data_IF_375759754481
#
_entry.id   IF_375759754481
#
_cell.length_a   1.000
_cell.length_b   1.000
_cell.length_c   1.000
_cell.angle_alpha   90.00
_cell.angle_beta   90.00
_cell.angle_gamma   90.00
#
_symmetry.space_group_name_H-M   'P 1'
#
loop_
_entity.id
_entity.type
_entity.pdbx_description
1 polymer ?
#
# COMPACT_ATOMS: atom_id res chain seq x y z
N UNK A 1 -21.33 45.35 -59.39
CA UNK A 1 -20.74 44.54 -59.32
C UNK A 1 -19.67 44.37 -58.23
N UNK A 2 -19.92 44.27 -57.12
CA UNK A 2 -19.70 42.43 -57.33
C UNK A 2 -18.25 42.26 -57.44
N UNK A 3 -17.01 42.11 -55.81
CA UNK A 3 -16.40 40.92 -55.49
C UNK A 3 -15.40 41.42 -54.03
N UNK A 4 -15.65 40.84 -53.54
CA UNK A 4 -14.76 39.67 -52.37
C UNK A 4 -13.52 40.41 -52.17
N UNK A 5 -12.58 40.77 -50.75
CA UNK A 5 -12.61 39.60 -49.90
C UNK A 5 -12.43 39.86 -48.77
N UNK A 6 -12.77 39.20 -47.55
CA UNK A 6 -12.76 39.07 -45.91
C UNK A 6 -11.12 38.69 -45.39
N UNK A 7 -10.65 39.10 -45.03
CA UNK A 7 -9.43 38.25 -44.03
C UNK A 7 -9.49 38.53 -42.60
N UNK A 8 -9.26 37.05 -41.79
CA UNK A 8 -9.92 37.02 -40.50
C UNK A 8 -8.85 37.97 -39.54
N UNK A 9 -9.52 37.71 -38.36
CA UNK A 9 -8.86 37.41 -37.21
C UNK A 9 -9.63 36.88 -36.40
N UNK A 10 -9.72 35.90 -35.98
CA UNK A 10 -10.45 34.77 -34.84
C UNK A 10 -9.22 34.85 -33.76
N UNK A 11 -9.60 35.20 -33.09
CA UNK A 11 -8.76 35.63 -31.34
C UNK A 11 -9.17 33.89 -31.02
N UNK A 12 -8.36 32.46 -30.68
CA UNK A 12 -9.15 31.45 -30.28
C UNK A 12 -7.89 31.44 -28.83
N UNK A 13 -8.90 31.78 -27.74
CA UNK A 13 -8.66 31.87 -26.11
C UNK A 13 -8.02 30.44 -26.24
N UNK A 14 -6.70 30.28 -26.21
CA UNK A 14 -6.47 28.64 -25.95
C UNK A 14 -6.73 28.87 -23.99
N UNK A 15 -7.63 28.28 -23.77
CA UNK A 15 -7.95 27.72 -22.56
C UNK A 15 -7.13 26.46 -22.46
N UNK A 16 -5.69 26.22 -21.24
CA UNK A 16 -5.07 25.51 -20.67
C UNK A 16 -5.82 25.14 -19.86
N UNK A 17 -6.75 23.76 -20.04
CA UNK A 17 -7.07 23.12 -18.75
C UNK A 17 -5.87 22.74 -17.91
N UNK A 18 -5.58 22.90 -16.99
CA UNK A 18 -4.71 22.42 -16.10
C UNK A 18 -5.00 20.74 -15.79
N UNK A 19 -3.85 19.93 -16.82
CA UNK A 19 -3.32 18.36 -16.12
C UNK A 19 -2.73 18.48 -14.96
N UNK A 20 -3.39 18.52 -13.87
CA UNK A 20 -2.48 18.30 -12.19
C UNK A 20 -1.67 17.09 -12.28
N UNK A 21 -2.39 15.88 -12.94
CA UNK A 21 -1.73 14.67 -13.31
C UNK A 21 0.47 14.78 -13.09
N UNK A 22 0.77 15.59 -13.97
CA UNK A 22 1.95 15.57 -14.57
C UNK A 22 3.21 16.12 -13.39
N UNK A 23 2.60 17.35 -12.28
CA UNK A 23 2.91 18.02 -11.49
C UNK A 23 3.24 17.46 -10.37
N UNK A 24 2.16 16.85 -10.02
CA UNK A 24 1.73 15.45 -8.45
C UNK A 24 2.88 14.55 -8.63
N UNK A 25 2.79 13.75 -9.99
CA UNK A 25 3.61 12.78 -10.29
C UNK A 25 5.08 13.31 -9.78
N UNK A 26 5.14 14.01 -10.46
CA UNK A 26 7.19 14.69 -10.16
C UNK A 26 7.33 15.07 -8.99
N UNK A 27 6.46 15.56 -8.25
CA UNK A 27 6.57 15.97 -7.08
C UNK A 27 6.96 14.78 -6.30
N UNK A 28 5.70 14.04 -6.37
CA UNK A 28 5.88 12.41 -5.75
C UNK A 28 7.80 12.03 -5.73
N UNK A 29 7.72 11.40 -7.09
CA UNK A 29 9.34 10.93 -7.75
C UNK A 29 10.01 12.25 -7.32
N UNK A 30 10.18 13.38 -6.99
CA UNK A 30 10.92 13.87 -6.13
C UNK A 30 11.54 13.99 -4.58
N UNK A 31 10.58 13.91 -4.61
CA UNK A 31 10.10 13.99 -2.54
C UNK A 31 10.34 12.43 -2.33
N UNK A 32 10.46 11.44 -2.80
CA UNK A 32 10.89 10.01 -3.05
C UNK A 32 12.50 10.28 -3.29
N UNK A 33 13.08 10.95 -4.48
CA UNK A 33 14.25 11.08 -4.32
C UNK A 33 15.41 11.52 -3.26
N UNK A 34 14.90 12.57 -2.53
CA UNK A 34 15.19 12.89 -1.53
C UNK A 34 14.98 12.54 -0.83
N UNK A 35 13.74 11.79 0.10
CA UNK A 35 13.70 10.93 0.51
C UNK A 35 14.81 9.43 0.54
N UNK A 36 15.35 9.20 -0.02
CA UNK A 36 16.96 8.76 -0.58
C UNK A 36 16.10 7.27 -1.16
N UNK A 37 15.21 7.14 -2.10
CA UNK A 37 14.68 6.38 -2.89
C UNK A 37 15.54 5.78 -3.75
N UNK A 38 16.11 4.95 -4.33
CA UNK A 38 17.03 4.54 -5.52
C UNK A 38 15.68 4.57 -6.45
N UNK A 39 16.03 5.27 -7.95
CA UNK A 39 15.67 5.52 -8.89
C UNK A 39 15.28 4.79 -9.72
N UNK A 40 16.10 3.67 -9.40
CA UNK A 40 15.78 2.51 -9.96
C UNK A 40 14.37 1.45 -9.44
N UNK A 41 14.60 1.94 -8.11
CA UNK A 41 13.33 1.48 -7.25
C UNK A 41 11.75 2.23 -7.52
N UNK A 42 11.98 3.09 -7.99
CA UNK A 42 10.63 3.98 -8.53
C UNK A 42 9.94 3.99 -9.62
N UNK A 43 8.88 3.74 -9.51
CA UNK A 43 8.09 2.74 -10.88
C UNK A 43 7.07 4.16 -10.71
N UNK A 44 6.97 4.55 -12.18
CA UNK A 44 5.30 5.34 -12.67
C UNK A 44 4.98 4.49 -13.30
N UNK A 45 3.29 4.22 -13.03
CA UNK A 45 2.60 3.41 -13.89
C UNK A 45 1.25 4.00 -13.65
N UNK A 46 0.49 4.32 -15.32
CA UNK A 46 -0.57 4.76 -15.49
C UNK A 46 -1.07 6.41 -14.61
N UNK A 47 0.24 6.85 -14.65
CA UNK A 47 0.62 8.20 -13.38
C UNK A 47 0.26 7.94 -11.85
N UNK A 48 0.78 6.76 -11.27
CA UNK A 48 0.65 6.65 -9.57
C UNK A 48 2.01 6.37 -9.77
N UNK A 49 2.83 6.65 -9.11
CA UNK A 49 3.97 6.09 -8.41
C UNK A 49 3.69 5.16 -7.47
N UNK A 50 4.97 4.09 -7.65
CA UNK A 50 5.40 3.14 -6.94
C UNK A 50 6.67 2.81 -6.02
N UNK A 51 6.71 2.76 -5.16
CA UNK A 51 8.23 1.95 -4.55
C UNK A 51 8.06 0.50 -4.23
N UNK A 52 9.05 -0.24 -4.22
CA UNK A 52 9.41 -1.59 -3.83
C UNK A 52 8.55 -2.49 -4.60
N UNK A 53 7.82 -2.11 -5.55
CA UNK A 53 6.73 -2.45 -6.66
C UNK A 53 5.71 -3.07 -6.10
N UNK A 54 5.09 -2.33 -5.03
CA UNK A 54 3.82 -2.92 -4.38
C UNK A 54 3.44 -1.86 -3.23
N UNK A 55 4.36 -1.07 -3.35
CA UNK A 55 3.87 0.49 -2.42
C UNK A 55 3.37 1.59 -3.00
N UNK A 56 2.39 1.32 -3.23
CA UNK A 56 1.87 2.73 -3.69
C UNK A 56 2.15 4.49 -3.66
N UNK A 57 2.60 5.69 -3.56
CA UNK A 57 2.67 6.85 -2.60
C UNK A 57 1.96 7.57 -3.43
N UNK A 58 1.26 8.53 -2.18
CA UNK A 58 0.30 9.73 -2.65
C UNK A 58 1.11 10.87 -2.36
N UNK A 59 0.99 12.18 -2.88
CA UNK A 59 1.57 13.36 -2.76
C UNK A 59 1.33 13.97 -1.92
N UNK A 60 0.65 13.70 -0.44
CA UNK A 60 0.79 14.00 0.94
C UNK A 60 1.52 12.73 1.81
N UNK A 61 1.22 11.83 1.01
CA UNK A 61 2.29 10.28 2.01
C UNK A 61 3.51 11.00 1.51
N UNK A 62 4.30 11.56 0.07
CA UNK A 62 5.40 11.58 -0.20
C UNK A 62 6.07 13.04 0.59
N UNK A 63 4.93 14.03 1.43
CA UNK A 63 5.40 15.48 1.80
C UNK A 63 6.04 14.89 3.17
N UNK A 64 5.35 14.35 3.66
CA UNK A 64 5.43 13.68 5.13
C UNK A 64 6.80 12.59 5.62
N UNK A 65 6.79 12.09 4.25
CA UNK A 65 8.29 11.57 4.30
C UNK A 65 9.90 11.91 4.24
N UNK A 66 9.84 13.14 4.53
CA UNK A 66 11.16 13.98 4.91
C UNK A 66 11.75 13.76 5.91
N UNK A 67 11.59 12.70 7.18
CA UNK A 67 12.19 12.75 8.30
C UNK A 67 12.47 11.16 8.72
N UNK A 68 13.67 10.97 8.90
CA UNK A 68 14.15 9.14 9.36
C UNK A 68 15.35 9.47 9.58
N UNK A 69 15.63 8.04 10.41
CA UNK A 69 16.70 7.27 11.00
C UNK A 69 16.26 6.07 11.32
N UNK A 70 17.26 5.62 10.64
CA UNK A 70 17.48 3.78 10.53
C UNK A 70 17.59 2.97 11.62
N UNK A 71 16.71 1.69 11.29
CA UNK A 71 17.07 0.42 11.88
C UNK A 71 15.94 -0.62 12.49
N UNK A 72 16.32 -1.87 11.85
CA UNK A 72 16.05 -3.10 12.58
C UNK A 72 14.75 -3.94 12.74
N UNK A 73 13.97 -4.99 12.16
CA UNK A 73 12.60 -5.75 12.11
C UNK A 73 11.28 -4.58 12.72
N UNK A 74 9.94 -5.55 12.27
CA UNK A 74 8.94 -5.32 12.47
C UNK A 74 8.49 -3.69 11.73
N UNK A 75 8.90 -3.23 10.77
CA UNK A 75 8.78 -1.88 11.00
C UNK A 75 7.48 -1.42 10.36
N UNK A 76 7.40 -0.15 11.09
CA UNK A 76 6.20 0.34 10.90
C UNK A 76 7.01 1.85 10.38
N UNK A 77 5.60 2.43 9.37
CA UNK A 77 5.94 4.18 8.84
C UNK A 77 5.62 5.60 9.97
N UNK A 78 5.83 5.89 9.71
CA UNK A 78 6.45 7.42 10.84
C UNK A 78 4.75 7.59 10.75
N UNK A 79 3.59 7.75 9.87
CA UNK A 79 2.50 7.92 9.80
C UNK A 79 1.61 6.68 10.11
N UNK A 80 1.01 6.44 11.19
CA UNK A 80 -0.11 5.45 11.78
C UNK A 80 -1.16 5.82 11.87
N UNK A 81 -2.37 4.98 11.91
CA UNK A 81 -4.13 5.06 11.13
C UNK A 81 -4.15 5.47 13.38
N UNK A 82 -4.81 6.44 13.44
CA UNK A 82 -5.26 7.16 14.42
C UNK A 82 -5.84 6.08 15.69
N UNK A 83 -5.49 5.73 16.69
CA UNK A 83 -6.43 4.99 18.00
C UNK A 83 -7.85 5.09 18.19
N UNK A 84 -8.24 6.47 17.78
CA UNK A 84 -9.37 6.63 17.88
C UNK A 84 -10.34 5.92 16.28
N UNK A 85 -9.75 5.63 15.88
CA UNK A 85 -10.90 4.65 14.79
C UNK A 85 -11.35 3.44 15.13
N UNK A 86 -12.71 3.38 15.50
CA UNK A 86 -13.22 2.02 15.99
C UNK A 86 -13.38 0.93 14.60
N UNK A 87 -13.52 1.36 13.50
CA UNK A 87 -14.60 0.56 12.03
C UNK A 87 -13.79 1.27 11.41
N UNK A 88 -12.95 0.22 10.65
CA UNK A 88 -12.53 0.37 8.84
C UNK A 88 -12.87 -0.42 8.48
N UNK A 89 -13.78 -0.17 7.19
CA UNK A 89 -14.48 -0.68 5.83
C UNK A 89 -13.59 -1.20 5.43
N UNK A 90 -14.09 -2.20 4.47
CA UNK A 90 -13.26 -2.92 3.38
C UNK A 90 -14.17 -2.95 2.46
N UNK A 91 -13.95 -2.42 1.36
CA UNK A 91 -15.28 -2.62 0.29
C UNK A 91 -15.03 -4.12 -0.76
N UNK A 92 -14.74 -4.88 -0.56
CA UNK A 92 -14.65 -6.31 -1.36
C UNK A 92 -15.25 -6.78 -1.81
N UNK A 93 -16.64 -5.62 -2.47
CA UNK A 93 -17.48 -5.87 -3.12
C UNK A 93 -17.48 -6.75 -4.92
N UNK A 94 -16.15 -6.49 -4.78
CA UNK A 94 -15.43 -7.07 -6.35
C UNK A 94 -14.93 -8.12 -6.27
N UNK A 95 -14.85 -8.27 -4.80
CA UNK A 95 -14.04 -10.02 -4.64
C UNK A 95 -14.87 -11.03 -4.54
N UNK A 96 -15.57 -11.38 -5.57
CA UNK A 96 -17.31 -12.21 -5.24
C UNK A 96 -17.16 -13.55 -5.93
N UNK A 97 -15.85 -13.45 -6.57
CA UNK A 97 -14.88 -15.20 -7.04
C UNK A 97 -13.95 -15.36 -5.99
N UNK A 98 -14.02 -17.14 -6.11
CA UNK A 98 -13.01 -17.84 -5.36
C UNK A 98 -11.56 -17.51 -6.01
N UNK A 99 -10.33 -17.80 -5.88
CA UNK A 99 -10.39 -17.87 -4.25
C UNK A 99 -10.65 -16.36 -3.44
N UNK A 100 -10.84 -15.21 -4.35
CA UNK A 100 -10.67 -13.93 -3.57
C UNK A 100 -11.66 -14.03 -2.52
N UNK A 101 -12.74 -14.88 -2.65
CA UNK A 101 -14.26 -14.17 -1.81
C UNK A 101 -13.94 -14.36 -0.30
N UNK A 102 -13.38 -16.22 -0.32
CA UNK A 102 -12.62 -16.42 0.90
C UNK A 102 -11.82 -15.72 1.47
N UNK A 103 -10.52 -15.50 0.62
CA UNK A 103 -9.44 -15.43 1.06
C UNK A 103 -9.88 -13.66 1.71
N UNK A 104 -10.55 -12.58 1.12
CA UNK A 104 -10.85 -11.70 2.20
C UNK A 104 -11.30 -11.75 3.44
N UNK A 105 -12.55 -12.14 3.12
CA UNK A 105 -12.90 -12.69 4.82
C UNK A 105 -12.02 -13.04 5.78
N UNK A 106 -11.31 -14.20 5.39
CA UNK A 106 -10.04 -14.86 6.76
C UNK A 106 -9.20 -13.81 6.96
N UNK A 107 -8.47 -13.01 5.70
CA UNK A 107 -7.87 -11.52 5.80
C UNK A 107 -8.72 -10.84 7.35
N UNK A 108 -9.92 -10.41 6.94
CA UNK A 108 -10.33 -9.38 7.78
C UNK A 108 -10.42 -10.56 9.37
N UNK A 109 -11.00 -11.91 8.93
CA UNK A 109 -10.89 -12.43 10.54
C UNK A 109 -9.48 -12.67 11.31
N UNK A 110 -8.17 -12.77 10.38
CA UNK A 110 -6.58 -12.31 10.98
C UNK A 110 -6.86 -11.37 11.81
N UNK A 111 -7.18 -9.92 11.49
CA UNK A 111 -7.12 -8.84 12.29
C UNK A 111 -7.80 -8.50 13.52
N UNK A 112 -9.36 -9.18 12.92
CA UNK A 112 -10.70 -8.66 14.29
C UNK A 112 -9.85 -9.59 15.34
N UNK A 113 -9.22 -11.29 15.29
CA UNK A 113 -9.12 -12.32 15.95
C UNK A 113 -8.23 -11.58 17.00
N UNK A 114 -7.79 -10.13 17.09
CA UNK A 114 -6.40 -9.85 17.84
C UNK A 114 -7.53 -8.14 19.09
N UNK A 115 -7.06 -7.80 19.69
CA UNK A 115 -7.69 -6.71 20.27
C UNK A 115 -7.34 -5.57 20.03
N UNK A 116 -7.21 -5.26 19.00
CA UNK A 116 -6.93 -3.96 18.03
C UNK A 116 -8.11 -2.79 18.57
N UNK A 117 -7.42 -1.21 18.56
CA UNK A 117 -8.34 0.08 18.10
C UNK A 117 -9.25 -0.18 17.62
N UNK A 118 -9.42 -0.52 16.46
CA UNK A 118 -9.90 -0.57 15.16
C UNK A 118 -10.59 -2.61 15.27
N UNK A 119 -11.76 -2.07 14.44
CA UNK A 119 -12.09 -4.00 13.52
C UNK A 119 -12.45 -3.26 12.46
N UNK A 120 -12.21 -4.06 11.13
CA UNK A 120 -12.16 -4.57 9.82
C UNK A 120 -13.83 -5.30 9.80
N UNK A 121 -14.82 -4.45 8.69
CA UNK A 121 -15.74 -5.34 8.31
C UNK A 121 -15.75 -5.03 6.98
N UNK A 122 -15.78 -6.03 6.15
CA UNK A 122 -16.53 -5.96 4.78
C UNK A 122 -18.14 -5.41 4.56
N UNK A 123 -17.80 -4.43 3.22
CA UNK A 123 -18.97 -3.90 3.04
C UNK A 123 -18.62 -3.59 1.62
N UNK A 124 -19.50 -3.10 0.74
CA UNK A 124 -19.88 -2.66 -0.42
C UNK A 124 -19.81 -1.15 -0.63
N UNK A 125 -18.55 -1.06 -0.21
CA UNK A 125 -18.41 0.48 -0.13
C UNK A 125 -18.42 1.03 1.00
N UNK A 126 -18.55 2.96 1.08
CA UNK A 126 -18.44 3.26 2.51
C UNK A 126 -20.48 2.63 2.90
N UNK A 127 -20.24 2.65 4.19
CA UNK A 127 -21.30 2.09 4.92
C UNK A 127 -21.69 3.03 6.26
N UNK A 128 -22.46 3.28 6.46
CA UNK A 128 -23.20 3.90 8.66
C UNK A 128 -21.98 2.94 9.44
N UNK A 129 -21.63 4.14 10.22
CA UNK A 129 -20.59 3.83 11.47
C UNK A 129 -19.33 3.12 10.69
N UNK A 130 -18.87 3.60 9.49
CA UNK A 130 -17.46 2.98 8.94
C UNK A 130 -16.51 4.99 9.54
N UNK A 131 -15.33 4.64 10.16
CA UNK A 131 -14.47 5.60 10.41
C UNK A 131 -13.39 5.95 9.26
N UNK A 132 -13.42 4.86 8.71
CA UNK A 132 -12.68 4.90 7.09
C UNK A 132 -13.22 3.61 6.21
N UNK A 133 -12.14 3.69 5.40
CA UNK A 133 -12.78 3.19 3.63
C UNK A 133 -11.69 2.77 3.43
N UNK A 134 -11.26 1.20 3.37
CA UNK A 134 -10.35 0.66 2.29
C UNK A 134 -11.04 -0.18 1.24
N UNK A 135 -10.69 0.05 -0.44
CA UNK A 135 -11.17 -0.20 -1.37
C UNK A 135 -10.31 -1.23 -1.98
N UNK A 136 -10.89 -2.26 -2.01
CA UNK A 136 -9.47 -3.44 -2.99
C UNK A 136 -10.46 -3.74 -4.49
N UNK A 137 -9.47 -3.86 -5.08
CA UNK A 137 -10.04 -3.96 -6.67
C UNK A 137 -8.70 -5.19 -7.30
N UNK A 138 -9.26 -5.91 -8.34
CA UNK A 138 -8.51 -7.03 -8.80
C UNK A 138 -8.22 -6.48 -10.28
N UNK A 139 -6.34 -6.35 -10.39
CA UNK A 139 -5.99 -5.48 -11.52
C UNK A 139 -4.41 -5.97 -11.37
N UNK A 140 -3.89 -6.11 -12.63
CA UNK A 140 -2.64 -6.28 -12.43
C UNK A 140 -2.15 -7.81 -12.85
N UNK A 141 -0.62 -8.11 -12.42
CA UNK A 141 -0.58 -9.66 -12.99
C UNK A 141 -0.46 -10.40 -11.04
N UNK A 142 0.40 -10.99 -11.06
CA UNK A 142 0.86 -12.14 -9.49
C UNK A 142 1.07 -11.09 -8.51
N UNK A 143 0.89 -10.93 -7.15
CA UNK A 143 1.01 -9.99 -6.39
C UNK A 143 -0.14 -9.42 -6.11
N UNK A 144 -0.01 -8.46 -4.64
CA UNK A 144 -0.64 -7.14 -4.33
C UNK A 144 -0.08 -5.81 -4.62
N UNK A 145 -0.76 -4.50 -4.74
CA UNK A 145 0.38 -3.45 -4.15
C UNK A 145 -0.83 -2.31 -3.20
N UNK A 146 -0.40 -1.69 -2.21
CA UNK A 146 -1.15 -0.86 -1.17
C UNK A 146 -0.34 0.28 -1.31
N UNK A 147 -0.43 1.03 0.11
CA UNK A 147 0.09 2.32 0.37
C UNK A 147 -0.12 2.24 1.95
N UNK A 148 0.73 3.97 2.69
CA UNK A 148 0.85 3.73 4.00
C UNK A 148 -0.33 5.13 4.11
N UNK A 149 -0.61 4.86 5.88
CA UNK A 149 -1.87 5.55 6.43
C UNK A 149 -1.15 7.41 6.05
N UNK A 150 -2.00 8.14 6.33
CA UNK A 150 -1.62 9.60 6.34
C UNK A 150 -2.64 10.13 6.83
N UNK A 151 -2.52 10.94 7.57
CA UNK A 151 -4.27 12.20 8.38
C UNK A 151 -4.37 11.33 9.70
N UNK A 152 -3.62 9.98 9.93
CA UNK A 152 -4.48 9.12 10.91
C UNK A 152 -5.50 8.13 10.21
N UNK A 153 -5.84 8.57 8.63
CA UNK A 153 -6.65 7.30 8.20
C UNK A 153 -5.66 6.20 7.43
N UNK A 154 -6.01 5.39 7.35
CA UNK A 154 -5.34 4.04 6.78
C UNK A 154 -5.68 4.88 5.13
N UNK A 155 -4.77 3.70 4.33
CA UNK A 155 -4.33 3.74 2.86
C UNK A 155 -5.72 3.06 2.29
N UNK A 156 -6.39 3.96 1.72
CA UNK A 156 -8.03 3.61 1.25
C UNK A 156 -8.09 2.83 -0.40
N UNK A 157 -6.84 2.44 -0.60
CA UNK A 157 -6.71 1.29 -2.45
C UNK A 157 -5.93 0.34 -2.04
N UNK A 158 -6.48 -1.01 -2.76
CA UNK A 158 -5.71 -2.29 -2.22
C UNK A 158 -5.94 -2.33 -3.59
N UNK A 159 -5.18 -2.66 -5.20
CA UNK A 159 -5.17 -3.64 -5.87
C UNK A 159 -4.41 -4.85 -5.64
N UNK A 160 -5.16 -6.12 -5.85
CA UNK A 160 -4.80 -7.49 -5.80
C UNK A 160 -4.77 -7.83 -7.54
N UNK A 161 -3.76 -8.64 -7.16
CA UNK A 161 -3.18 -9.34 -8.97
C UNK A 161 -4.26 -10.41 -9.75
N UNK A 162 -4.77 -10.16 -10.74
CA UNK A 162 -5.53 -11.69 -11.48
C UNK A 162 -4.88 -12.28 -11.47
N UNK A 163 -3.40 -12.59 -11.70
CA UNK A 163 -2.90 -13.86 -11.40
C UNK A 163 -3.00 -14.61 -10.25
N UNK A 164 -3.66 -14.09 -9.08
CA UNK A 164 -3.68 -15.20 -8.28
C UNK A 164 -5.00 -15.71 -7.69
N UNK A 165 -5.54 -16.14 -9.07
CA UNK A 165 -6.99 -17.07 -9.31
C UNK A 165 -6.74 -18.29 -9.26
N UNK A 166 -5.42 -18.44 -9.43
CA UNK A 166 -4.55 -19.95 -9.71
C UNK A 166 -4.04 -20.66 -8.46
N UNK A 167 -4.31 -19.60 -7.64
CA UNK A 167 -3.11 -19.81 -6.47
C UNK A 167 -4.02 -20.57 -5.10
N UNK A 168 -3.82 -21.25 -4.28
CA UNK A 168 -4.73 -21.75 -2.67
C UNK A 168 -5.42 -20.07 -2.14
N UNK A 169 -6.47 -20.66 -1.77
CA UNK A 169 -7.13 -19.55 -0.76
C UNK A 169 -6.28 -19.13 0.49
N UNK A 170 -5.33 -19.83 1.03
CA UNK A 170 -4.07 -19.41 2.12
C UNK A 170 -3.28 -18.39 1.46
N UNK A 171 -2.82 -18.47 0.28
CA UNK A 171 -1.84 -17.66 -0.10
C UNK A 171 -2.80 -16.54 -1.00
N UNK A 172 -4.24 -16.71 -1.65
CA UNK A 172 -4.70 -15.59 -1.60
C UNK A 172 -5.12 -14.56 -0.35
N UNK A 173 -5.10 -15.55 1.20
CA UNK A 173 -5.39 -14.87 2.62
C UNK A 173 -3.96 -13.64 2.80
N UNK A 174 -2.68 -14.62 2.65
CA UNK A 174 -1.61 -13.83 3.00
C UNK A 174 -1.92 -12.69 2.30
N UNK A 175 -1.32 -12.63 0.33
CA UNK A 175 -1.51 -11.21 -0.04
C UNK A 175 -2.56 -10.51 0.27
N UNK A 176 -3.74 -10.28 0.52
CA UNK A 176 -4.57 -9.47 1.54
C UNK A 176 -4.41 -8.61 2.77
N UNK A 177 -4.08 -10.19 3.09
CA UNK A 177 -3.71 -9.50 4.55
C UNK A 177 -2.28 -8.45 4.67
N UNK A 178 -1.31 -9.11 3.73
CA UNK A 178 -0.05 -8.19 3.88
C UNK A 178 -0.09 -6.74 3.39
N UNK A 179 -1.02 -6.77 2.07
CA UNK A 179 -1.67 -5.32 1.78
C UNK A 179 -2.44 -4.21 2.76
N UNK A 180 -3.61 -5.59 3.40
CA UNK A 180 -4.03 -4.43 4.55
C UNK A 180 -3.15 -4.01 5.55
N UNK A 181 -2.18 -4.74 5.72
CA UNK A 181 -0.71 -4.21 6.80
C UNK A 181 -0.11 -2.73 6.46
N UNK A 182 0.02 -2.86 4.85
CA UNK A 182 0.21 -1.45 4.63
C UNK A 182 -0.45 -0.64 4.76
N UNK A 183 -1.66 -0.91 4.52
CA UNK A 183 -2.91 -0.23 4.81
C UNK A 183 -2.85 0.90 6.10
N UNK A 184 -2.49 -0.01 7.34
CA UNK A 184 -2.57 0.36 8.69
C UNK A 184 -0.73 0.45 9.21
N UNK A 185 0.14 0.98 8.12
CA UNK A 185 1.44 1.30 8.57
C UNK A 185 2.64 0.64 8.58
N UNK A 186 2.17 -0.92 8.54
CA UNK A 186 3.09 -1.92 8.04
C UNK A 186 4.36 -1.18 7.15
N UNK A 187 5.57 -1.82 7.07
CA UNK A 187 6.28 -2.05 5.84
C UNK A 187 6.86 -3.63 5.81
N UNK A 188 7.46 -3.58 5.08
CA UNK A 188 8.32 -4.83 4.76
C UNK A 188 9.23 -5.03 6.16
N UNK A 189 8.86 -6.52 6.54
CA UNK A 189 9.99 -6.89 7.88
C UNK A 189 11.24 -7.26 7.34
N UNK A 190 11.68 -7.33 5.62
CA UNK A 190 12.85 -7.12 5.14
C UNK A 190 13.31 -5.75 4.32
N UNK A 191 12.77 -4.88 4.46
CA UNK A 191 12.89 -3.94 3.55
C UNK A 191 14.46 -3.54 3.62
N UNK A 192 14.97 -3.77 4.47
CA UNK A 192 16.64 -3.14 4.27
C UNK A 192 17.44 -4.11 3.73
N UNK A 193 16.83 -5.56 3.28
CA UNK A 193 17.70 -6.98 1.94
C UNK A 193 16.45 -7.89 1.97
N UNK A 194 15.82 -7.24 0.77
CA UNK A 194 14.84 -8.17 0.28
C UNK A 194 14.77 -9.38 -0.63
N UNK A 195 16.38 -9.41 -0.87
CA UNK A 195 17.18 -11.23 -0.98
C UNK A 195 16.54 -12.09 0.01
N UNK A 196 16.39 -11.54 1.08
CA UNK A 196 16.16 -12.58 2.35
C UNK A 196 14.06 -13.50 1.87
N UNK A 197 13.57 -12.97 1.77
CA UNK A 197 12.15 -13.39 1.02
C UNK A 197 12.05 -13.60 -0.35
N UNK A 198 12.79 -13.01 -1.36
CA UNK A 198 12.38 -13.01 -2.67
C UNK A 198 13.86 -13.62 -3.46
N UNK A 199 14.56 -13.62 -2.49
CA UNK A 199 15.98 -14.53 -3.01
C UNK A 199 16.60 -13.51 -4.25
N UNK A 200 17.22 -13.39 -5.06
CA UNK A 200 18.55 -13.18 -5.71
C UNK A 200 19.67 -12.18 -5.27
N UNK A 201 19.86 -11.16 -5.84
CA UNK A 201 21.08 -10.38 -4.86
C UNK A 201 20.19 -9.18 -3.76
N UNK A 202 20.70 -8.60 -3.16
CA UNK A 202 20.38 -8.28 -1.65
C UNK A 202 19.77 -6.99 -2.29
N UNK A 203 18.67 -6.08 -2.21
CA UNK A 203 18.39 -5.37 -2.63
C UNK A 203 17.65 -4.72 -1.48
N UNK A 204 17.10 -2.95 -1.06
CA UNK A 204 17.00 -2.74 -0.30
C UNK A 204 15.72 -1.37 -0.68
N UNK A 205 14.69 -2.09 0.13
CA UNK A 205 13.60 -1.19 -0.19
C UNK A 205 13.53 0.41 -0.03
N UNK A 206 14.70 0.70 0.56
CA UNK A 206 14.80 2.00 1.19
C UNK A 206 14.49 2.52 2.19
N UNK A 207 15.28 3.96 2.90
CA UNK A 207 14.76 4.03 4.08
C UNK A 207 13.33 4.89 3.87
N UNK A 208 12.76 5.08 2.61
CA UNK A 208 11.67 5.05 2.07
C UNK A 208 10.98 6.44 2.78
N UNK A 209 11.49 7.22 3.55
CA UNK A 209 11.11 8.53 4.25
C UNK A 209 9.81 8.61 4.91
N UNK A 210 8.75 7.50 4.72
CA UNK A 210 7.90 6.98 5.79
C UNK A 210 8.66 6.46 7.03
N UNK A 211 9.59 6.39 7.02
CA UNK A 211 10.21 6.07 8.04
C UNK A 211 10.86 4.18 8.30
N UNK A 212 11.79 3.64 8.78
CA UNK A 212 12.08 2.96 9.37
C UNK A 212 12.33 1.94 10.82
N UNK A 213 10.94 2.50 11.28
CA UNK A 213 10.66 2.14 12.98
C UNK A 213 10.80 1.32 13.00
N UNK A 214 11.87 0.26 14.13
CA UNK A 214 11.34 -1.19 14.76
C UNK A 214 10.23 -0.90 15.51
N UNK A 215 9.14 -1.61 15.71
CA UNK A 215 8.52 -1.56 16.50
C UNK A 215 8.77 -2.18 17.58
N UNK A 216 8.38 -1.67 19.19
CA UNK A 216 8.72 -2.12 20.48
C UNK A 216 8.10 -3.78 20.26
N UNK A 217 9.80 -4.53 20.92
CA UNK A 217 9.33 -5.80 21.89
C UNK A 217 9.37 -7.16 20.22
N UNK A 218 9.61 -6.59 18.98
CA UNK A 218 9.50 -7.24 18.04
C UNK A 218 11.27 -7.91 17.92
N UNK A 219 11.95 -9.02 17.24
CA UNK A 219 13.16 -8.86 16.38
C UNK A 219 13.33 -7.65 15.79
N UNK A 220 15.02 -8.22 15.41
CA UNK A 220 15.48 -7.12 14.59
C UNK A 220 15.99 -7.28 13.27
N UNK A 221 16.16 -8.38 13.14
CA UNK A 221 16.30 -9.48 11.69
C UNK A 221 15.23 -10.12 11.12
N UNK A 222 15.18 -9.70 9.42
CA UNK A 222 14.34 -10.63 9.23
C UNK A 222 14.56 -12.11 9.08
N UNK A 223 13.64 -13.24 8.64
CA UNK A 223 13.41 -14.58 8.02
C UNK A 223 12.44 -14.85 6.71
N UNK A 224 12.89 -15.69 6.06
CA UNK A 224 11.83 -16.11 5.07
C UNK A 224 10.65 -17.22 5.65
N UNK A 225 9.44 -16.55 5.23
CA UNK A 225 8.19 -16.88 5.99
C UNK A 225 7.78 -16.09 7.82
N UNK A 226 9.10 -15.46 7.92
CA UNK A 226 9.14 -14.91 9.36
C UNK A 226 8.00 -14.06 9.60
N UNK A 227 7.45 -13.26 8.41
CA UNK A 227 6.61 -12.45 8.71
C UNK A 227 5.31 -12.31 7.62
N UNK A 228 3.96 -12.12 7.74
CA UNK A 228 3.18 -11.21 7.04
C UNK A 228 3.94 -10.51 5.89
N UNK A 229 4.46 -9.86 6.29
CA UNK A 229 5.06 -8.21 5.58
C UNK A 229 6.49 -8.71 5.15
N UNK A 230 6.84 -10.29 4.94
CA UNK A 230 8.00 -10.48 4.15
C UNK A 230 7.71 -9.40 2.50
N UNK A 231 8.45 -9.23 2.00
CA UNK A 231 8.20 -8.13 0.86
C UNK A 231 7.95 -9.40 -0.32
N UNK A 232 8.15 -10.51 -0.39
CA UNK A 232 7.92 -11.69 -1.46
C UNK A 232 7.25 -12.30 -0.34
N UNK A 233 5.42 -13.06 -0.93
CA UNK A 233 5.08 -14.05 -0.20
C UNK A 233 5.82 -15.19 -0.70
N UNK A 234 5.93 -16.51 -0.42
CA UNK A 234 6.13 -17.58 -1.09
C UNK A 234 4.63 -18.24 -1.88
N UNK A 235 4.72 -20.06 -2.78
CA UNK A 235 3.70 -20.10 -3.13
C UNK A 235 2.80 -20.77 -2.04
N UNK A 236 3.10 -21.15 -0.92
CA UNK A 236 2.55 -21.63 -0.03
C UNK A 236 2.90 -20.81 1.43
N UNK A 237 1.40 -20.09 1.34
CA UNK A 237 1.23 -19.39 2.61
C UNK A 237 0.24 -20.01 3.37
N UNK A 238 0.58 -20.06 4.36
CA UNK A 238 -0.96 -19.70 5.77
C UNK A 238 -1.68 -19.05 5.45
N UNK A 239 -1.74 -17.48 5.12
CA UNK A 239 -2.48 -16.79 5.05
C UNK A 239 -2.63 -16.53 6.59
N UNK A 240 -1.55 -16.74 7.59
CA UNK A 240 -2.16 -16.03 9.29
C UNK A 240 -0.52 -15.31 9.60
N UNK A 241 -0.92 -14.59 10.79
CA UNK A 241 -0.21 -13.74 10.88
C UNK A 241 0.69 -14.97 12.04
N UNK A 242 2.43 -14.62 12.45
CA UNK A 242 2.87 -15.35 13.32
C UNK A 242 2.99 -14.71 14.70
N UNK A 243 3.83 -15.04 15.20
CA UNK A 243 3.53 -14.27 16.77
C UNK A 243 4.38 -13.21 16.60
N UNK A 244 5.29 -12.41 15.87
CA UNK A 244 6.16 -11.49 15.59
C UNK A 244 5.16 -10.20 15.23
N UNK A 245 5.19 -10.80 13.99
CA UNK A 245 3.17 -9.71 13.43
C UNK A 245 2.22 -9.55 14.30
N UNK A 246 1.48 -10.27 14.94
CA UNK A 246 0.66 -10.35 16.57
C UNK A 246 1.22 -9.18 17.25
N UNK A 247 2.30 -9.51 17.95
CA UNK A 247 3.12 -8.50 18.89
C UNK A 247 3.09 -6.73 18.09
N UNK A 248 3.71 -6.93 17.10
CA UNK A 248 3.91 -5.80 16.08
C UNK A 248 2.14 -5.05 16.16
N UNK A 249 1.22 -5.76 15.86
CA UNK A 249 -0.21 -5.38 15.79
C UNK A 249 -0.29 -4.80 16.95
N UNK A 250 -0.52 -5.71 18.50
CA UNK A 250 -1.18 -5.12 19.74
C UNK A 250 0.09 -4.01 19.91
N UNK A 251 1.39 -3.84 19.92
CA UNK A 251 2.50 -3.08 19.91
C UNK A 251 2.08 -1.12 19.39
N UNK A 252 1.04 -1.15 18.23
CA UNK A 252 0.58 -0.50 17.87
C UNK A 252 -0.72 0.63 18.11
N UNK A 253 -1.61 -0.87 18.20
CA UNK A 253 -3.06 -0.63 18.30
C UNK A 253 -3.90 -1.53 19.02
#
# INVERSE_FOLDING_TARGET
>A
MLHRTALAVTFAALMFGCASGTDDTQEIVANLIQAGFPADDIMVVDGLVYVGRDAQVSLEASREMLISDPGKEQYRTTNLVSLSLATICVDGSRLTKEPFNTAVNNALANYNSLNLTFHMVRTSGNAAGCNALISIRISGPTGGSSGFPSGGLPFNSIHIGRGLSSFATSTVTHVITHELGHCVGFRHSDFFDRSISCGGQPSNEGDGGVGAILIASTPSGAVVGGSVMNSCFRTVEAGLFTSTDKTALNALY
#
